data_IF_460595395614
#
_entry.id   IF_460595395614
#
_cell.length_a   1.000
_cell.length_b   1.000
_cell.length_c   1.000
_cell.angle_alpha   90.00
_cell.angle_beta   90.00
_cell.angle_gamma   90.00
#
_symmetry.space_group_name_H-M   'P 1'
#
loop_
_entity.id
_entity.type
_entity.pdbx_description
1 polymer ?
#
# COMPACT_ATOMS: atom_id res chain seq x y z
N UNK A 1 34.95 64.14 38.41
CA UNK A 1 36.38 63.65 38.07
C UNK A 1 36.11 63.60 36.80
N UNK A 2 37.54 63.85 35.85
CA UNK A 2 37.98 64.24 34.56
C UNK A 2 37.02 63.18 33.59
N UNK A 3 36.76 63.89 32.29
CA UNK A 3 36.44 63.58 31.12
C UNK A 3 36.94 62.24 30.76
N UNK A 4 36.41 61.73 29.54
CA UNK A 4 36.08 61.23 28.35
C UNK A 4 35.23 61.24 27.32
N UNK A 5 35.26 62.10 26.13
CA UNK A 5 34.18 61.57 24.78
C UNK A 5 35.22 60.95 24.43
N UNK A 6 34.52 59.99 23.91
CA UNK A 6 35.00 58.84 22.59
C UNK A 6 34.20 58.89 21.41
N UNK A 7 34.73 59.71 20.49
CA UNK A 7 33.73 59.02 19.27
C UNK A 7 34.15 57.86 18.46
N UNK A 8 33.25 56.87 18.25
CA UNK A 8 33.77 56.02 17.50
C UNK A 8 33.11 55.88 16.30
N UNK A 9 33.87 56.31 15.14
CA UNK A 9 33.71 56.65 13.82
C UNK A 9 33.69 54.99 12.70
N UNK A 10 32.59 54.54 12.21
CA UNK A 10 32.06 54.10 11.15
C UNK A 10 33.03 52.55 10.62
N UNK A 11 32.27 51.55 10.36
CA UNK A 11 32.01 50.80 8.93
C UNK A 11 30.82 49.87 8.68
N UNK A 12 30.41 50.66 7.74
CA UNK A 12 29.10 49.35 7.32
C UNK A 12 29.44 48.58 6.52
N UNK A 13 29.59 47.53 7.06
CA UNK A 13 29.59 46.06 5.89
C UNK A 13 28.78 45.74 5.39
N UNK A 14 28.16 46.50 4.04
CA UNK A 14 27.00 45.88 2.86
C UNK A 14 27.26 44.61 2.60
N UNK A 15 27.02 43.26 3.44
CA UNK A 15 26.93 42.23 2.87
C UNK A 15 26.21 41.95 1.78
N UNK A 16 25.86 42.22 0.47
CA UNK A 16 24.90 41.43 -0.87
C UNK A 16 25.13 40.01 -0.43
N UNK A 17 23.67 40.02 -0.24
CA UNK A 17 23.21 38.55 -0.28
C UNK A 17 22.57 38.30 -1.88
N UNK A 18 23.57 37.13 -2.38
CA UNK A 18 22.90 37.19 -4.06
C UNK A 18 21.97 36.06 -3.27
N UNK A 19 20.35 36.06 -4.05
CA UNK A 19 19.46 35.55 -3.60
C UNK A 19 19.30 34.70 -5.09
N UNK A 20 19.79 33.44 -5.21
CA UNK A 20 19.81 32.56 -6.56
C UNK A 20 18.64 32.08 -5.92
N UNK A 21 17.60 31.99 -7.36
CA UNK A 21 16.82 31.67 -7.52
C UNK A 21 16.59 30.12 -7.45
N UNK A 22 15.67 29.35 -6.47
CA UNK A 22 15.49 28.34 -6.42
C UNK A 22 14.83 27.17 -7.60
N UNK A 23 15.37 26.70 -8.04
CA UNK A 23 14.77 25.90 -9.09
C UNK A 23 13.98 25.35 -8.21
N UNK A 24 12.87 24.82 -8.03
CA UNK A 24 12.12 24.02 -8.05
C UNK A 24 12.04 22.82 -8.71
N UNK A 25 12.57 21.66 -7.67
CA UNK A 25 13.13 20.43 -8.74
C UNK A 25 11.74 19.71 -9.12
N UNK A 26 11.09 19.27 -9.88
CA UNK A 26 9.98 18.63 -10.58
C UNK A 26 9.57 17.75 -9.51
N UNK A 27 8.59 18.17 -8.87
CA UNK A 27 7.68 17.03 -8.24
C UNK A 27 7.16 16.05 -9.04
N UNK A 28 8.04 14.58 -9.21
CA UNK A 28 8.01 13.64 -9.33
C UNK A 28 6.41 13.20 -8.87
N UNK A 29 5.32 13.01 -10.42
CA UNK A 29 4.06 12.56 -10.14
C UNK A 29 4.21 11.32 -9.17
N UNK A 30 3.52 11.81 -7.92
CA UNK A 30 3.44 10.33 -7.22
C UNK A 30 2.51 9.09 -7.74
N UNK A 31 3.06 8.43 -7.69
CA UNK A 31 2.83 7.01 -8.28
C UNK A 31 1.29 6.57 -7.77
N UNK A 32 0.61 6.02 -8.50
CA UNK A 32 -0.66 5.14 -8.00
C UNK A 32 -0.35 4.11 -8.08
N UNK A 33 -0.85 3.57 -7.13
CA UNK A 33 -1.05 2.26 -7.03
C UNK A 33 -1.74 1.69 -7.93
N UNK A 34 -1.11 0.27 -8.41
CA UNK A 34 -1.36 -0.57 -10.17
C UNK A 34 -2.24 -1.61 -9.26
N UNK A 35 -3.26 -2.20 -10.03
CA UNK A 35 -4.13 -3.45 -10.11
C UNK A 35 -4.45 -3.56 -11.81
N UNK A 36 -4.10 -5.31 -11.69
CA UNK A 36 -4.02 -5.43 -13.28
C UNK A 36 -4.32 -7.54 -13.40
N UNK A 37 -5.26 -7.51 -14.33
CA UNK A 37 -5.12 -8.84 -14.39
C UNK A 37 -4.96 -9.59 -15.36
N UNK A 38 -4.14 -10.90 -15.66
CA UNK A 38 -3.60 -11.51 -16.61
C UNK A 38 -4.59 -13.17 -16.48
N UNK A 39 -5.34 -12.69 -17.54
CA UNK A 39 -5.90 -13.97 -17.51
C UNK A 39 -5.22 -15.17 -18.43
N UNK A 40 -4.16 -15.11 -18.72
CA UNK A 40 -3.37 -16.32 -19.40
C UNK A 40 -3.21 -17.36 -18.04
N UNK A 41 -2.72 -16.19 -17.00
CA UNK A 41 -2.64 -17.20 -15.18
C UNK A 41 -3.89 -17.56 -14.69
N UNK A 42 -4.59 -16.69 -15.02
CA UNK A 42 -6.07 -16.52 -14.31
C UNK A 42 -5.55 -15.88 -12.53
N UNK A 43 -5.16 -14.64 -12.60
CA UNK A 43 -4.70 -13.91 -11.79
C UNK A 43 -4.65 -12.54 -11.59
N UNK A 44 -4.91 -11.93 -10.85
CA UNK A 44 -4.82 -10.27 -10.26
C UNK A 44 -3.81 -10.23 -9.44
N UNK A 45 -3.28 -8.61 -9.49
CA UNK A 45 -2.45 -8.72 -8.91
C UNK A 45 -2.35 -7.12 -8.45
N UNK A 46 -2.26 -6.47 -6.98
CA UNK A 46 -2.16 -5.13 -6.49
C UNK A 46 -0.60 -4.66 -6.21
N UNK A 47 -0.47 -3.70 -6.43
CA UNK A 47 0.83 -3.13 -6.02
C UNK A 47 0.66 -1.89 -5.61
N UNK A 48 1.07 -0.97 -4.36
CA UNK A 48 1.02 0.11 -4.11
C UNK A 48 2.16 0.73 -4.68
N UNK A 49 1.81 2.35 -4.63
CA UNK A 49 3.30 2.73 -4.98
C UNK A 49 3.77 3.40 -3.31
N UNK A 50 5.16 3.78 -3.87
CA UNK A 50 6.06 3.81 -2.71
C UNK A 50 5.35 5.76 -2.00
N UNK A 51 5.07 5.04 -0.83
CA UNK A 51 4.64 5.90 0.15
C UNK A 51 3.88 6.45 0.30
N UNK A 52 2.44 5.36 -0.06
CA UNK A 52 1.20 5.62 -0.15
C UNK A 52 0.71 4.75 1.33
N UNK A 53 -0.32 5.46 1.82
CA UNK A 53 -1.47 5.02 2.95
C UNK A 53 -2.57 4.20 2.50
N UNK A 54 -2.32 3.12 2.28
CA UNK A 54 -3.56 2.37 1.49
C UNK A 54 -4.76 1.70 2.55
N UNK A 55 -6.31 2.01 2.76
CA UNK A 55 -7.07 1.50 2.94
C UNK A 55 -7.97 0.53 1.96
N UNK A 56 -7.37 -0.53 1.76
CA UNK A 56 -7.92 -1.47 0.41
C UNK A 56 -8.69 -2.16 1.27
N UNK A 57 -9.72 -2.06 0.33
CA UNK A 57 -11.29 -3.35 0.59
C UNK A 57 -11.24 -4.23 -0.89
N UNK A 58 -10.95 -4.85 -0.85
CA UNK A 58 -11.38 -6.53 -2.06
C UNK A 58 -12.42 -6.97 -1.47
N UNK A 59 -13.43 -6.47 -2.47
CA UNK A 59 -14.68 -7.00 -3.02
C UNK A 59 -15.20 -7.94 -3.99
N UNK A 60 -16.26 -9.07 -3.60
CA UNK A 60 -16.23 -9.32 -5.29
C UNK A 60 -18.10 -8.71 -5.30
N UNK A 61 -17.65 -8.72 -6.92
CA UNK A 61 -19.25 -8.04 -7.35
C UNK A 61 -19.74 -9.03 -8.02
N UNK A 62 -20.88 -8.60 -8.90
CA UNK A 62 -21.83 -9.18 -9.77
C UNK A 62 -20.72 -9.87 -11.14
N UNK A 63 -21.58 -11.00 -10.97
CA UNK A 63 -20.74 -11.70 -12.43
C UNK A 63 -21.10 -11.05 -13.38
N UNK A 64 -20.37 -10.86 -14.44
CA UNK A 64 -20.95 -10.33 -15.30
C UNK A 64 -21.16 -11.70 -16.86
N UNK A 65 -20.90 -11.67 -17.85
CA UNK A 65 -21.32 -12.25 -18.77
C UNK A 65 -20.26 -13.64 -19.47
N UNK A 66 -20.08 -14.55 -18.66
CA UNK A 66 -18.01 -14.87 -19.03
C UNK A 66 -17.08 -14.67 -18.32
N UNK A 67 -17.71 -13.97 -17.20
CA UNK A 67 -16.91 -13.22 -16.33
C UNK A 67 -16.55 -12.94 -14.60
N UNK A 68 -16.28 -13.20 -14.19
CA UNK A 68 -16.20 -12.81 -12.43
C UNK A 68 -15.25 -11.29 -12.14
N UNK A 69 -16.18 -10.42 -11.69
CA UNK A 69 -15.76 -8.99 -11.34
C UNK A 69 -15.46 -9.28 -10.04
N UNK A 70 -14.26 -8.19 -9.74
CA UNK A 70 -13.77 -8.11 -8.50
C UNK A 70 -13.25 -6.63 -8.52
N UNK A 71 -13.94 -6.20 -7.31
CA UNK A 71 -12.98 -4.85 -6.81
C UNK A 71 -12.09 -4.79 -6.18
N UNK A 72 -11.23 -3.59 -6.52
CA UNK A 72 -10.52 -2.90 -5.14
C UNK A 72 -10.82 -1.48 -4.97
N UNK A 73 -11.22 -0.92 -3.93
CA UNK A 73 -11.41 0.03 -3.42
C UNK A 73 -10.26 0.31 -2.35
N UNK A 74 -9.71 1.52 -2.58
CA UNK A 74 -8.69 2.33 -1.67
C UNK A 74 -9.06 3.49 -1.48
N UNK A 75 -8.06 4.31 -0.19
CA UNK A 75 -8.11 6.12 0.10
C UNK A 75 -7.75 6.57 -1.22
N UNK A 76 -6.18 5.92 -1.57
CA UNK A 76 -5.10 6.64 -2.57
C UNK A 76 -5.77 5.83 -3.79
N UNK A 77 -5.38 7.06 -5.14
CA UNK A 77 -5.72 6.68 -6.34
C UNK A 77 -5.11 5.28 -6.98
N UNK A 78 -5.68 4.61 -7.76
CA UNK A 78 -5.32 3.68 -8.09
C UNK A 78 -5.35 3.38 -9.90
N UNK A 79 -4.28 2.61 -10.32
CA UNK A 79 -4.06 2.82 -11.82
C UNK A 79 -4.20 1.38 -12.63
N UNK A 80 -5.72 1.42 -12.91
CA UNK A 80 -6.25 0.06 -13.66
C UNK A 80 -5.41 0.17 -14.85
N UNK A 81 -4.75 -1.72 -14.74
CA UNK A 81 -4.27 -2.23 -15.79
C UNK A 81 -4.94 -3.66 -16.87
N UNK A 82 -3.82 -3.99 -17.33
CA UNK A 82 -5.16 -5.12 -17.92
C UNK A 82 -6.32 -5.96 -17.48
N UNK A 83 -6.95 -5.90 -18.20
CA UNK A 83 -8.80 -6.47 -17.83
C UNK A 83 -9.49 -5.74 -16.57
N UNK A 84 -8.88 -4.33 -15.90
CA UNK A 84 -9.36 -3.59 -15.38
C UNK A 84 -9.43 -2.21 -15.71
N UNK A 85 -10.63 -1.66 -14.69
CA UNK A 85 -11.50 -0.54 -15.50
C UNK A 85 -11.76 0.21 -13.98
N UNK A 86 -11.97 1.60 -14.15
CA UNK A 86 -12.46 2.43 -12.99
C UNK A 86 -13.83 1.75 -13.25
N UNK A 87 -14.55 1.55 -11.60
CA UNK A 87 -15.82 1.66 -11.22
C UNK A 87 -17.00 2.46 -12.28
N UNK A 88 -16.38 3.58 -11.26
CA UNK A 88 -17.18 4.93 -11.91
C UNK A 88 -16.22 6.05 -12.74
N UNK A 89 -16.69 6.09 -13.95
CA UNK A 89 -15.00 6.86 -14.44
C UNK A 89 -15.18 8.90 -13.77
N UNK A 90 -14.33 8.43 -13.64
CA UNK A 90 -13.16 10.02 -12.35
C UNK A 90 -13.01 9.30 -10.94
N UNK A 91 -13.91 8.45 -10.72
CA UNK A 91 -13.53 7.96 -9.43
C UNK A 91 -12.39 7.01 -8.94
N UNK A 92 -11.03 7.67 -9.10
CA UNK A 92 -9.90 6.96 -9.01
C UNK A 92 -9.55 5.80 -8.38
N UNK A 93 -10.31 5.77 -7.14
CA UNK A 93 -9.97 4.88 -6.01
C UNK A 93 -10.35 3.75 -5.99
N UNK A 94 -11.34 3.66 -6.91
CA UNK A 94 -12.23 2.55 -7.37
C UNK A 94 -12.15 0.98 -8.77
N UNK A 95 -11.49 0.37 -8.46
CA UNK A 95 -11.04 -0.35 -9.77
C UNK A 95 -11.97 -1.46 -9.58
N UNK A 96 -12.07 -1.93 -10.95
CA UNK A 96 -12.89 -3.49 -11.10
C UNK A 96 -12.00 -4.14 -11.90
N UNK A 97 -11.83 -5.46 -11.66
CA UNK A 97 -11.03 -6.69 -12.51
C UNK A 97 -12.04 -7.82 -12.73
N UNK A 98 -11.54 -8.18 -13.81
CA UNK A 98 -12.33 -9.27 -14.53
C UNK A 98 -11.52 -10.31 -14.68
N UNK A 99 -11.84 -11.84 -14.01
CA UNK A 99 -11.01 -12.89 -14.47
C UNK A 99 -12.42 -13.60 -15.22
N UNK A 100 -11.54 -14.69 -16.44
CA UNK A 100 -12.84 -15.86 -16.77
C UNK A 100 -13.32 -16.62 -16.07
N UNK A 101 -14.60 -17.08 -16.31
CA UNK A 101 -15.03 -17.74 -15.04
C UNK A 101 -15.05 -19.36 -15.98
N UNK A 102 -14.92 -19.51 -17.08
CA UNK A 102 -14.19 -20.61 -18.02
C UNK A 102 -12.55 -21.49 -17.85
N UNK A 103 -11.77 -20.53 -17.05
CA UNK A 103 -10.90 -20.83 -16.89
C UNK A 103 -10.23 -22.25 -15.96
N UNK A 104 -9.85 -23.14 -16.54
CA UNK A 104 -9.56 -24.42 -15.88
C UNK A 104 -8.51 -24.01 -14.29
N UNK A 105 -7.81 -22.99 -14.39
CA UNK A 105 -6.87 -22.54 -13.43
C UNK A 105 -7.68 -22.31 -12.10
N UNK A 106 -7.18 -22.22 -10.90
CA UNK A 106 -7.89 -21.23 -9.89
C UNK A 106 -7.73 -20.11 -9.93
N UNK A 107 -8.46 -19.11 -9.51
CA UNK A 107 -8.22 -17.48 -9.25
C UNK A 107 -7.20 -17.39 -8.17
N UNK A 108 -6.13 -16.44 -8.74
CA UNK A 108 -5.13 -16.18 -7.73
C UNK A 108 -4.67 -14.77 -7.59
N UNK A 109 -5.07 -13.98 -6.73
CA UNK A 109 -5.13 -12.72 -6.43
C UNK A 109 -3.81 -12.61 -5.21
N UNK A 110 -3.44 -11.38 -5.56
CA UNK A 110 -2.12 -11.44 -4.66
C UNK A 110 -2.08 -9.80 -4.93
N UNK A 111 -1.87 -9.32 -3.11
CA UNK A 111 -1.77 -8.03 -3.07
C UNK A 111 -0.54 -7.39 -2.15
N UNK A 112 -0.13 -6.55 -2.84
CA UNK A 112 1.35 -5.76 -1.97
C UNK A 112 1.15 -4.59 -1.85
N UNK A 113 1.11 -4.40 -0.26
CA UNK A 113 0.45 -2.94 0.24
C UNK A 113 1.62 -2.16 0.41
N UNK A 114 2.73 -2.10 0.24
CA UNK A 114 4.57 -1.34 -0.48
C UNK A 114 4.79 -1.13 1.40
N UNK A 115 4.95 0.07 1.26
CA UNK A 115 5.71 0.56 2.51
C UNK A 115 4.77 2.05 3.28
N UNK A 116 4.44 1.90 4.76
CA UNK A 116 4.23 2.88 4.97
C UNK A 116 2.75 1.89 5.85
N UNK A 117 1.98 2.19 7.60
CA UNK A 117 0.99 2.07 7.62
C UNK A 117 -0.31 1.82 7.09
N UNK A 118 -0.18 0.44 6.60
CA UNK A 118 -1.18 0.14 5.46
C UNK A 118 -2.17 -0.64 6.62
N UNK A 119 -3.78 -0.47 5.85
CA UNK A 119 -5.15 -1.08 5.55
C UNK A 119 -5.36 -2.42 4.97
N UNK A 120 -5.41 -3.56 4.78
CA UNK A 120 -6.85 -3.68 4.25
C UNK A 120 -7.34 -5.12 5.09
N UNK A 121 -9.09 -5.39 3.88
CA UNK A 121 -9.94 -6.11 4.32
C UNK A 121 -10.19 -6.55 3.03
N UNK A 122 -10.12 -8.33 3.47
CA UNK A 122 -10.54 -9.19 2.27
C UNK A 122 -11.53 -9.87 3.01
N UNK A 123 -12.66 -10.23 2.12
CA UNK A 123 -14.10 -10.90 2.52
C UNK A 123 -14.73 -11.81 1.73
N UNK A 124 -14.45 -11.87 0.33
CA UNK A 124 -14.97 -12.79 -1.06
C UNK A 124 -14.35 -11.62 -1.70
N UNK A 125 -13.18 -12.41 -2.93
CA UNK A 125 -13.19 -13.67 -3.43
C UNK A 125 -12.09 -13.89 -2.59
N UNK A 126 -11.75 -15.43 -2.52
CA UNK A 126 -10.56 -15.74 -1.87
C UNK A 126 -9.59 -15.19 -2.59
N UNK A 127 -8.40 -14.13 -1.39
CA UNK A 127 -6.93 -14.06 -2.16
C UNK A 127 -6.17 -15.26 -1.95
N UNK A 128 -5.06 -15.01 -2.89
CA UNK A 128 -4.08 -15.77 -2.59
C UNK A 128 -2.83 -15.38 -1.24
N UNK A 129 -2.23 -14.39 -1.75
CA UNK A 129 -1.22 -13.66 -1.11
C UNK A 129 -1.67 -12.31 -0.39
N UNK A 130 -0.91 -11.60 0.67
CA UNK A 130 -1.23 -10.30 1.36
C UNK A 130 0.16 -10.18 1.75
N UNK A 131 0.82 -9.43 1.54
CA UNK A 131 1.89 -8.63 2.11
C UNK A 131 1.67 -6.99 2.22
N UNK A 132 2.15 -6.90 3.67
CA UNK A 132 2.26 -5.15 4.54
C UNK A 132 2.92 -4.80 4.05
N UNK A 133 4.36 -4.87 4.14
CA UNK A 133 5.83 -4.48 3.69
C UNK A 133 6.05 -3.71 5.05
N UNK A 134 7.06 -3.06 5.15
CA UNK A 134 7.69 -2.08 5.67
C UNK A 134 6.83 -1.09 6.21
N UNK A 135 6.18 -1.07 7.78
CA UNK A 135 5.37 -0.40 8.24
C UNK A 135 4.31 -0.92 9.61
N UNK A 136 3.62 -0.08 9.88
CA UNK A 136 2.91 -1.32 11.24
C UNK A 136 1.41 -1.41 10.98
N UNK A 137 1.09 -2.57 10.06
CA UNK A 137 0.25 -2.88 8.84
C UNK A 137 -0.87 -3.71 9.45
N UNK A 138 -2.39 -3.27 9.43
CA UNK A 138 -3.39 -3.98 9.73
C UNK A 138 -4.20 -4.82 8.50
N UNK A 139 -3.97 -5.85 8.63
CA UNK A 139 -4.09 -7.03 7.78
C UNK A 139 -5.31 -7.72 8.18
N UNK A 140 -6.76 -7.27 7.89
CA UNK A 140 -8.03 -7.75 8.10
C UNK A 140 -8.22 -8.74 7.21
N UNK A 141 -7.48 -9.88 6.18
CA UNK A 141 -7.34 -10.67 5.06
C UNK A 141 -8.18 -11.73 5.45
N UNK A 142 -9.03 -12.16 5.33
CA UNK A 142 -9.59 -12.78 6.18
C UNK A 142 -10.16 -14.51 5.05
N UNK A 143 -9.30 -13.97 3.69
CA UNK A 143 -9.90 -14.66 2.80
C UNK A 143 -8.47 -15.17 1.92
N UNK A 144 -7.83 -14.27 2.75
CA UNK A 144 -6.23 -15.13 2.16
C UNK A 144 -5.66 -16.07 2.88
N UNK A 145 -5.13 -16.87 1.68
CA UNK A 145 -4.74 -17.93 2.47
C UNK A 145 -3.32 -17.49 2.82
N UNK A 146 -2.39 -17.07 2.44
CA UNK A 146 -0.97 -16.64 2.74
C UNK A 146 -0.86 -14.99 3.41
N UNK A 147 -0.60 -14.41 4.76
CA UNK A 147 -0.53 -13.21 4.98
C UNK A 147 1.03 -12.97 5.67
N UNK A 148 1.21 -11.75 5.16
CA UNK A 148 2.87 -11.42 5.51
C UNK A 148 2.90 -10.44 6.22
N UNK A 149 2.89 -10.05 7.52
CA UNK A 149 2.95 -7.82 7.82
C UNK A 149 4.03 -8.00 7.68
N UNK A 150 5.46 -8.18 7.35
CA UNK A 150 6.78 -7.90 6.93
C UNK A 150 7.89 -7.27 8.06
N UNK A 151 7.58 -5.79 8.29
CA UNK A 151 8.09 -5.35 9.07
C UNK A 151 7.82 -4.30 9.33
N UNK A 152 7.73 -3.96 10.93
CA UNK A 152 6.88 -3.25 11.66
C UNK A 152 6.32 -4.02 12.48
N UNK A 153 5.43 -3.24 13.52
CA UNK A 153 4.94 -3.99 14.92
C UNK A 153 3.04 -4.19 13.95
N UNK A 154 2.58 -5.78 12.99
CA UNK A 154 1.84 -5.62 12.68
C UNK A 154 0.34 -6.17 13.04
N UNK A 155 -0.34 -6.00 13.06
CA UNK A 155 -1.81 -6.82 13.28
C UNK A 155 -2.60 -8.19 11.80
N UNK A 156 -1.98 -9.31 12.01
CA UNK A 156 -1.99 -10.19 10.97
C UNK A 156 -3.27 -11.22 11.04
N UNK A 157 -4.01 -11.27 10.30
CA UNK A 157 -5.48 -11.91 10.39
C UNK A 157 -5.46 -12.83 8.93
N UNK A 158 -5.37 -13.92 8.67
CA UNK A 158 -5.41 -14.80 7.64
C UNK A 158 -6.26 -16.15 7.91
N UNK A 159 -6.14 -16.87 6.39
CA UNK A 159 -7.12 -17.69 6.85
C UNK A 159 -5.74 -19.61 6.90
N UNK A 160 -4.31 -19.75 6.10
CA UNK A 160 -3.29 -20.62 6.59
C UNK A 160 -2.71 -20.51 7.00
N UNK A 161 -1.73 -19.53 6.89
CA UNK A 161 -0.27 -19.21 7.03
C UNK A 161 -0.60 -17.70 7.00
N UNK A 162 0.26 -17.53 8.50
CA UNK A 162 -0.05 -16.12 8.95
C UNK A 162 1.64 -15.76 9.07
N UNK A 163 2.31 -15.22 8.63
CA UNK A 163 3.94 -14.72 9.48
C UNK A 163 4.01 -13.07 9.33
N UNK A 164 4.02 -12.91 10.71
CA UNK A 164 4.15 -11.47 11.24
C UNK A 164 5.62 -10.56 10.54
N UNK A 165 6.73 -11.59 10.32
CA UNK A 165 7.66 -10.99 10.09
C UNK A 165 8.10 -9.71 11.07
N UNK A 166 9.39 -9.40 11.34
CA UNK A 166 9.92 -8.42 11.73
C UNK A 166 9.37 -7.45 12.67
N UNK A 167 9.29 -7.63 14.22
CA UNK A 167 8.48 -6.73 14.92
C UNK A 167 7.89 -7.26 16.09
N UNK A 168 6.84 -6.58 16.57
CA UNK A 168 6.44 -6.75 17.68
C UNK A 168 4.77 -7.22 17.25
N UNK A 169 4.34 -8.25 16.45
CA UNK A 169 3.08 -8.71 16.05
C UNK A 169 2.27 -9.08 16.80
N UNK A 170 0.91 -9.02 16.42
CA UNK A 170 -0.04 -9.45 17.03
C UNK A 170 -0.54 -10.26 15.70
N UNK A 171 -0.90 -11.92 15.74
CA UNK A 171 -1.36 -12.77 14.48
C UNK A 171 -2.20 -13.59 15.37
N UNK A 172 -4.04 -13.12 14.62
CA UNK A 172 -5.20 -13.29 15.09
C UNK A 172 -5.42 -14.72 14.45
N UNK A 173 -5.56 -15.52 14.68
CA UNK A 173 -6.17 -17.43 14.26
C UNK A 173 -8.10 -16.67 13.65
N UNK A 174 -8.44 -17.05 12.81
CA UNK A 174 -9.85 -17.56 12.70
C UNK A 174 -10.52 -18.59 12.43
N UNK A 175 -9.42 -19.93 12.13
CA UNK A 175 -10.03 -20.87 12.49
C UNK A 175 -8.77 -21.87 13.07
N UNK A 176 -9.07 -23.05 12.87
CA UNK A 176 -8.46 -24.47 14.12
C UNK A 176 -7.22 -24.82 13.15
N UNK A 177 -7.21 -24.94 11.79
CA UNK A 177 -6.11 -25.41 10.65
C UNK A 177 -5.53 -24.43 10.59
N UNK A 178 -4.01 -23.30 11.55
CA UNK A 178 -3.76 -22.00 10.78
C UNK A 178 -2.23 -22.56 11.51
N UNK A 179 -1.26 -22.05 10.72
CA UNK A 179 0.24 -22.37 10.61
C UNK A 179 0.61 -20.44 11.02
N UNK A 180 1.09 -20.52 12.25
CA UNK A 180 1.00 -18.90 13.09
C UNK A 180 2.65 -18.58 12.96
N UNK A 181 4.02 -17.96 12.53
CA UNK A 181 5.03 -17.64 13.11
C UNK A 181 5.03 -16.24 13.03
N UNK A 182 5.32 -15.77 14.58
CA UNK A 182 5.96 -14.44 14.56
C UNK A 182 7.67 -14.68 14.90
N UNK A 183 7.94 -13.89 13.77
CA UNK A 183 9.70 -13.58 14.07
C UNK A 183 9.60 -12.99 15.48
N UNK A 184 10.70 -13.51 16.45
CA UNK A 184 11.34 -12.97 17.12
C UNK A 184 12.57 -12.20 16.36
N UNK A 185 12.64 -10.65 16.78
CA UNK A 185 13.17 -9.29 17.03
C UNK A 185 15.19 -9.58 16.93
N UNK A 186 15.67 -10.33 16.42
CA UNK A 186 16.94 -10.37 16.09
C UNK A 186 17.81 -9.34 16.74
N UNK A 187 17.94 -9.13 17.52
CA UNK A 187 18.77 -8.18 18.71
C UNK A 187 20.11 -7.84 18.45
#
# INVERSE_FOLDING_TARGET
MKRKRMSAVVTLLATGLAVSPAVAAPTAAEGKARVGADWAKQSITFTAAPGQLNDLHVVPMDQGDGVRRIGFRDSVPLQPGDHCTYLEPGVETYVVCELPTDSARPDRIDVFLGDGDDEIATSDPGVATVSGGPGDDTLHAHTAHTVRGDAGDDMVMGRVVLDGGDGMDHLMAVDGDQFLWGAGATT
#
